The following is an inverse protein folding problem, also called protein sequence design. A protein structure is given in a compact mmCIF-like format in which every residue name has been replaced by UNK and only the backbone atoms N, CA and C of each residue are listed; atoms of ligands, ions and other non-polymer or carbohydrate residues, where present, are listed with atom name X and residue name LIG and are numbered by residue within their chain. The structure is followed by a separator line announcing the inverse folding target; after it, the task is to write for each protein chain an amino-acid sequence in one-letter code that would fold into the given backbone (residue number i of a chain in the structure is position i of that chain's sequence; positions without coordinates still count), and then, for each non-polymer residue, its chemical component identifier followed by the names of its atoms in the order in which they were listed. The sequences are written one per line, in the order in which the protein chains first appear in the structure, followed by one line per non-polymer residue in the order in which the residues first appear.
data_IF_791255300242
#
_entry.id   IF_791255300242
#
_cell.length_a   1.000
_cell.length_b   1.000
_cell.length_c   1.000
_cell.angle_alpha   90.00
_cell.angle_beta   90.00
_cell.angle_gamma   90.00
#
_symmetry.space_group_name_H-M   'P 1'
#
loop_
_entity.id
_entity.type
_entity.pdbx_description
1 polymer ?
#
# COMPACT_ATOMS: atom_id res chain seq x y z
N UNK A 1 18.02 5.81 3.85
CA UNK A 1 16.93 4.77 3.94
C UNK A 1 16.82 4.41 2.37
N UNK A 2 16.21 3.47 1.61
CA UNK A 2 15.18 3.31 0.03
C UNK A 2 14.31 3.99 -0.14
N UNK A 3 13.50 4.25 1.37
CA UNK A 3 12.08 5.16 1.45
C UNK A 3 12.23 6.13 1.08
N UNK A 4 13.23 7.09 0.15
CA UNK A 4 12.55 8.43 0.01
C UNK A 4 13.24 8.23 -1.42
N UNK A 5 14.05 7.50 -2.15
CA UNK A 5 14.98 7.50 -3.58
C UNK A 5 13.70 7.20 -4.29
N UNK A 6 13.44 7.73 -5.15
CA UNK A 6 13.01 7.70 -6.83
C UNK A 6 13.70 7.58 -7.29
N UNK A 7 14.24 6.28 -8.17
CA UNK A 7 15.02 5.98 -8.74
C UNK A 7 14.51 5.70 -10.76
N UNK A 8 15.06 6.58 -11.53
CA UNK A 8 14.69 6.24 -12.70
C UNK A 8 15.10 4.83 -13.60
N UNK A 9 15.77 3.83 -12.99
CA UNK A 9 16.30 2.61 -13.53
C UNK A 9 15.60 1.23 -12.66
N UNK A 10 14.71 0.70 -13.42
CA UNK A 10 14.49 -0.70 -12.99
C UNK A 10 15.47 -0.61 -11.56
N UNK A 11 14.36 -1.16 -10.30
CA UNK A 11 15.03 -1.28 -9.14
C UNK A 11 14.00 -2.62 -8.73
N UNK A 12 14.90 -3.47 -7.87
CA UNK A 12 14.53 -4.01 -7.08
C UNK A 12 14.58 -4.39 -4.73
N UNK A 13 13.73 -4.22 -4.08
CA UNK A 13 14.03 -4.39 -2.83
C UNK A 13 14.03 -5.95 -2.35
N UNK A 14 14.54 -6.73 -1.89
CA UNK A 14 14.68 -8.08 -1.12
C UNK A 14 14.68 -7.78 0.09
N UNK A 15 13.49 -8.40 0.80
CA UNK A 15 12.93 -8.58 2.56
C UNK A 15 12.34 -10.36 2.61
N UNK A 16 13.19 -10.43 3.48
CA UNK A 16 12.46 -11.65 4.44
C UNK A 16 10.88 -10.89 4.71
N UNK A 17 10.17 -12.27 5.49
CA UNK A 17 8.86 -11.91 6.20
C UNK A 17 8.99 -11.87 7.68
N UNK A 18 10.02 -12.02 8.06
CA UNK A 18 10.06 -11.93 9.76
C UNK A 18 11.70 -11.11 9.95
N UNK A 19 12.37 -10.77 11.49
CA UNK A 19 13.19 -10.59 11.79
C UNK A 19 14.59 -11.07 11.06
N UNK A 20 14.54 -12.21 10.40
CA UNK A 20 15.61 -13.20 9.61
C UNK A 20 15.12 -12.87 8.90
N UNK A 21 16.13 -13.18 7.60
CA UNK A 21 16.22 -13.51 6.15
C UNK A 21 15.13 -14.74 5.65
N UNK A 22 16.08 -16.03 5.97
CA UNK A 22 15.56 -17.15 5.87
C UNK A 22 14.94 -17.63 7.28
N UNK A 23 14.86 -18.75 7.52
CA UNK A 23 14.01 -19.79 8.36
C UNK A 23 14.87 -19.62 10.08
N UNK A 24 14.12 -19.30 10.79
CA UNK A 24 14.96 -19.05 12.27
C UNK A 24 13.69 -19.94 13.40
N UNK A 25 14.38 -20.94 14.24
CA UNK A 25 13.08 -21.24 14.96
C UNK A 25 13.31 -20.41 16.48
N UNK A 26 14.01 -19.69 16.15
CA UNK A 26 13.87 -18.68 17.54
C UNK A 26 12.71 -17.92 17.13
N UNK A 27 12.51 -17.41 16.16
CA UNK A 27 11.54 -16.38 15.80
C UNK A 27 9.80 -17.03 16.27
N UNK A 28 9.14 -16.19 17.12
CA UNK A 28 7.85 -16.36 16.95
C UNK A 28 6.55 -15.37 16.17
N UNK A 29 5.24 -15.24 16.84
CA UNK A 29 4.57 -14.84 15.69
C UNK A 29 4.41 -13.18 15.54
N UNK A 30 5.21 -12.57 17.00
CA UNK A 30 5.72 -10.65 16.86
C UNK A 30 6.35 -10.48 16.20
N UNK A 31 7.78 -11.53 15.69
CA UNK A 31 8.83 -11.45 14.89
C UNK A 31 8.25 -10.88 13.53
N UNK A 32 7.29 -11.64 12.97
CA UNK A 32 6.62 -11.55 11.31
C UNK A 32 6.20 -10.20 11.33
N UNK A 33 6.09 -10.04 10.06
CA UNK A 33 5.35 -8.74 9.91
C UNK A 33 3.70 -8.95 10.00
N UNK A 34 2.96 -7.66 9.82
CA UNK A 34 1.66 -7.91 9.68
C UNK A 34 1.19 -8.11 8.27
N UNK A 35 -0.13 -8.59 7.72
CA UNK A 35 -0.13 -8.78 6.60
C UNK A 35 -0.30 -7.29 6.02
N UNK A 36 -0.52 -6.01 6.70
CA UNK A 36 -1.11 -4.87 6.14
C UNK A 36 0.66 -4.48 6.32
N UNK A 37 1.05 -4.64 6.53
CA UNK A 37 2.74 -4.50 6.39
C UNK A 37 3.57 -4.73 5.83
N UNK A 38 3.24 -6.11 5.25
CA UNK A 38 3.78 -6.90 4.21
C UNK A 38 3.16 -5.96 2.54
N UNK A 39 1.53 -5.88 2.52
CA UNK A 39 1.08 -5.30 1.60
C UNK A 39 1.19 -3.72 1.43
N UNK A 40 1.45 -3.32 2.74
CA UNK A 40 1.75 -1.74 2.42
C UNK A 40 3.60 -1.23 2.44
N UNK A 41 3.71 -1.97 2.53
CA UNK A 41 5.31 -2.47 1.87
C UNK A 41 5.50 -2.44 0.13
N UNK A 42 4.91 -3.82 0.20
CA UNK A 42 4.75 -3.91 -1.40
C UNK A 42 4.29 -2.27 -2.02
N UNK A 43 3.08 -1.75 -1.82
CA UNK A 43 2.23 -0.94 -2.39
C UNK A 43 3.38 0.71 -2.56
N UNK A 44 4.44 0.61 -1.47
CA UNK A 44 5.37 1.52 -1.09
C UNK A 44 6.34 1.67 -2.28
N UNK A 45 7.05 0.41 -2.83
CA UNK A 45 7.71 0.03 -3.27
C UNK A 45 7.11 0.35 -4.97
N UNK A 46 6.29 -0.36 -5.51
CA UNK A 46 5.57 -0.21 -6.24
C UNK A 46 5.17 0.67 -7.14
N UNK A 47 5.21 1.73 -5.94
CA UNK A 47 4.36 3.25 -6.02
C UNK A 47 6.07 4.18 -6.51
N UNK A 48 6.92 3.27 -5.92
CA UNK A 48 8.26 4.17 -6.27
C UNK A 48 8.74 3.29 -7.43
N UNK A 49 8.26 2.51 -8.27
CA UNK A 49 8.44 1.56 -9.65
C UNK A 49 9.45 0.91 -9.60
N UNK A 50 9.36 0.26 -8.03
CA UNK A 50 10.23 -0.71 -7.49
C UNK A 50 9.25 -1.91 -7.73
N UNK A 51 10.21 -3.45 -7.58
CA UNK A 51 9.52 -4.58 -7.47
C UNK A 51 10.44 -5.80 -6.20
N UNK A 52 8.86 -6.27 -5.81
CA UNK A 52 9.65 -6.54 -3.85
C UNK A 52 9.68 -8.19 -4.70
N UNK A 53 11.01 -8.57 -3.84
CA UNK A 53 11.34 -9.75 -3.71
C UNK A 53 11.10 -10.33 -2.03
N UNK A 54 10.13 -10.92 -2.01
CA UNK A 54 10.23 -11.11 -0.72
C UNK A 54 10.39 -12.78 -0.58
N UNK A 55 11.01 -12.70 0.68
CA UNK A 55 11.90 -14.06 1.00
C UNK A 55 11.24 -15.05 1.77
N UNK A 56 11.06 -16.07 1.77
CA UNK A 56 10.55 -16.97 2.81
C UNK A 56 11.47 -17.89 2.95
N UNK A 57 11.90 -18.87 4.35
CA UNK A 57 12.99 -19.39 4.87
C UNK A 57 11.76 -20.76 5.28
N UNK A 58 12.05 -21.69 4.34
CA UNK A 58 11.49 -22.85 4.23
C UNK A 58 12.41 -23.74 5.65
N UNK A 59 11.85 -24.83 6.24
CA UNK A 59 12.44 -25.24 7.38
C UNK A 59 13.66 -26.21 6.64
N UNK A 60 14.22 -27.10 7.63
CA UNK A 60 15.37 -28.16 6.81
C UNK A 60 15.01 -29.35 6.47
N UNK A 61 13.12 -29.31 6.62
CA UNK A 61 12.73 -30.61 5.84
C UNK A 61 11.88 -30.27 4.38
N UNK A 62 12.18 -28.86 4.10
CA UNK A 62 11.40 -28.09 2.96
C UNK A 62 9.94 -27.80 2.62
N UNK A 63 9.96 -27.38 4.51
CA UNK A 63 8.43 -26.88 4.73
C UNK A 63 8.41 -25.21 4.91
N UNK A 64 7.31 -25.04 4.04
CA UNK A 64 7.18 -23.18 4.61
C UNK A 64 6.22 -23.51 5.46
N UNK A 65 6.94 -22.80 7.03
CA UNK A 65 6.25 -22.34 8.09
C UNK A 65 4.99 -21.77 8.07
N UNK A 66 3.90 -22.53 9.19
CA UNK A 66 2.14 -22.17 8.79
C UNK A 66 2.22 -20.56 8.35
N UNK A 67 2.68 -19.26 9.56
CA UNK A 67 2.86 -18.23 9.39
C UNK A 67 2.93 -17.76 8.26
N UNK A 68 4.42 -18.01 7.43
CA UNK A 68 4.53 -17.71 6.15
C UNK A 68 3.56 -17.74 5.26
N UNK A 69 2.77 -19.25 5.32
CA UNK A 69 1.91 -19.68 4.45
C UNK A 69 0.59 -18.58 4.40
N UNK A 70 0.04 -18.56 5.73
CA UNK A 70 -1.06 -17.56 5.93
C UNK A 70 -0.62 -15.57 5.59
N UNK A 71 0.98 -15.56 5.63
CA UNK A 71 0.91 -14.41 4.84
C UNK A 71 0.74 -14.17 3.63
N UNK A 72 1.33 -15.11 2.92
CA UNK A 72 1.25 -15.18 1.42
C UNK A 72 -0.19 -15.63 1.19
N UNK A 73 -0.76 -16.31 1.57
CA UNK A 73 -2.20 -15.98 0.95
C UNK A 73 -3.33 -14.93 1.25
N UNK A 74 -2.74 -14.31 2.80
CA UNK A 74 -3.62 -12.77 3.09
C UNK A 74 -3.20 -11.90 1.79
N UNK A 75 -1.92 -11.73 1.48
CA UNK A 75 -1.17 -11.01 0.49
C UNK A 75 -2.35 -11.42 -1.20
N UNK A 76 -2.08 -12.58 -1.17
CA UNK A 76 -2.87 -13.15 -2.44
C UNK A 76 -4.44 -12.68 -2.46
N UNK A 77 -4.47 -12.59 -1.67
CA UNK A 77 -6.54 -12.51 -1.51
C UNK A 77 -6.61 -11.00 -1.73
N UNK A 78 -5.33 -10.24 -1.17
CA UNK A 78 -5.52 -8.82 -1.43
C UNK A 78 -5.54 -8.62 -3.01
N UNK A 79 -4.35 -9.17 -3.20
CA UNK A 79 -3.84 -8.73 -5.18
C UNK A 79 -5.11 -9.48 -5.58
N UNK A 80 -5.67 -10.34 -5.36
CA UNK A 80 -7.17 -10.70 -6.22
C UNK A 80 -8.03 -9.69 -6.70
N UNK A 81 -8.46 -8.75 -5.42
CA UNK A 81 -8.93 -7.55 -6.10
C UNK A 81 -7.84 -6.63 -6.14
N UNK A 82 -7.00 -6.16 -5.57
CA UNK A 82 -6.10 -4.74 -5.81
C UNK A 82 -5.43 -5.12 -7.24
N UNK A 83 -5.07 -6.41 -7.33
CA UNK A 83 -3.69 -6.59 -7.85
C UNK A 83 -3.30 -5.80 -9.66
N UNK A 84 -4.81 -5.03 -9.97
CA UNK A 84 -4.16 -4.04 -11.22
C UNK A 84 -3.58 -2.83 -11.09
N UNK A 85 -3.72 -2.08 -9.96
CA UNK A 85 -3.15 -1.23 -9.56
C UNK A 85 -1.65 -1.73 -9.12
N UNK A 86 -1.47 -2.66 -9.07
CA UNK A 86 0.54 -3.35 -8.88
C UNK A 86 0.99 -3.97 -9.99
N UNK A 87 0.08 -5.16 -10.89
CA UNK A 87 0.75 -5.77 -11.98
C UNK A 87 1.14 -4.49 -13.08
N UNK A 88 1.97 -4.95 -13.57
CA UNK A 88 2.19 -4.27 -15.07
C UNK A 88 2.00 -2.34 -14.79
N UNK A 89 1.87 -1.98 -13.57
CA UNK A 89 1.86 -0.60 -13.47
C UNK A 89 3.31 0.28 -13.59
N UNK A 90 3.28 1.39 -13.38
CA UNK A 90 4.40 2.40 -14.01
C UNK A 90 4.34 3.49 -12.17
N UNK A 91 5.25 4.18 -11.99
CA UNK A 91 4.73 5.48 -10.79
C UNK A 91 4.49 6.61 -11.90
N UNK A 92 3.78 6.94 -11.21
CA UNK A 92 2.84 8.36 -11.57
C UNK A 92 3.92 9.63 -10.71
N UNK A 93 3.30 10.73 -11.61
CA UNK A 93 3.82 12.00 -11.42
C UNK A 93 3.89 12.19 -9.86
N UNK A 94 3.14 12.15 -8.94
CA UNK A 94 3.33 11.54 -7.40
C UNK A 94 3.28 10.46 -6.89
N UNK A 95 4.04 9.77 -6.10
CA UNK A 95 4.44 8.68 -5.68
C UNK A 95 3.78 8.42 -4.88
N UNK A 96 3.46 9.73 -3.93
CA UNK A 96 2.30 9.55 -2.96
C UNK A 96 1.92 10.79 -2.26
N UNK A 97 0.81 10.34 -1.30
CA UNK A 97 0.78 12.05 -0.76
C UNK A 97 0.53 11.99 0.70
N UNK A 98 1.09 12.89 1.21
CA UNK A 98 0.89 13.34 2.83
C UNK A 98 0.03 13.83 3.33
N UNK A 99 -0.06 13.22 4.99
CA UNK A 99 -0.63 14.42 5.41
C UNK A 99 0.10 15.54 6.25
N UNK A 100 -0.85 16.50 7.02
CA UNK A 100 -0.09 17.62 7.53
C UNK A 100 0.88 16.84 8.68
N UNK A 101 2.37 17.41 9.10
CA UNK A 101 2.44 17.13 10.12
C UNK A 101 4.30 17.09 9.54
N UNK A 102 5.29 16.52 10.91
CA UNK A 102 6.58 16.07 10.36
C UNK A 102 6.71 14.71 9.45
N UNK A 103 7.48 14.67 8.48
CA UNK A 103 8.05 13.51 7.48
C UNK A 103 8.78 13.05 8.37
N UNK A 104 10.11 13.66 9.06
CA UNK A 104 11.02 13.22 9.74
C UNK A 104 11.23 11.72 10.21
N UNK A 105 10.26 11.30 10.79
CA UNK A 105 9.49 9.85 11.45
C UNK A 105 11.08 9.16 11.22
N UNK A 106 11.59 8.94 12.13
CA UNK A 106 12.77 7.88 13.11
C UNK A 106 12.75 6.61 13.64
N UNK A 107 12.54 5.76 12.88
CA UNK A 107 12.89 4.58 14.03
C UNK A 107 13.74 4.69 14.78
N UNK A 108 13.35 4.36 16.34
CA UNK A 108 14.12 4.36 17.94
C UNK A 108 14.13 3.28 18.42
N UNK A 109 13.67 1.92 18.06
CA UNK A 109 13.42 0.78 18.81
C UNK A 109 15.15 0.32 19.14
N UNK A 110 14.81 -0.66 19.57
CA UNK A 110 16.02 -1.69 20.04
C UNK A 110 15.52 -3.13 19.19
N UNK A 111 14.57 -3.04 18.54
CA UNK A 111 14.06 -4.52 17.86
C UNK A 111 13.82 -3.70 16.30
N UNK A 112 14.17 -4.36 15.42
CA UNK A 112 13.81 -3.70 14.27
C UNK A 112 12.83 -4.69 13.73
N UNK A 113 11.63 -4.42 13.21
CA UNK A 113 10.80 -5.80 12.92
C UNK A 113 10.70 -5.12 11.30
N UNK A 114 11.12 -5.99 10.69
CA UNK A 114 11.42 -5.32 9.18
C UNK A 114 10.15 -5.29 8.72
N UNK A 115 9.38 -4.56 8.24
CA UNK A 115 8.29 -4.16 7.97
C UNK A 115 7.18 -3.44 8.51
N UNK A 116 7.05 -3.94 9.78
CA UNK A 116 5.88 -2.67 10.74
C UNK A 116 6.31 -1.29 10.52
N UNK A 117 8.09 -0.94 10.75
CA UNK A 117 7.96 0.56 10.66
C UNK A 117 6.91 0.99 9.40
N UNK A 118 6.68 0.20 8.22
CA UNK A 118 5.44 1.33 7.70
C UNK A 118 4.32 1.82 8.03
N UNK A 119 4.15 0.99 8.99
CA UNK A 119 2.62 1.61 9.79
C UNK A 119 2.46 2.99 10.67
N UNK A 120 4.11 2.73 11.11
CA UNK A 120 4.01 4.05 11.92
C UNK A 120 4.46 5.15 10.78
N UNK A 121 4.49 4.84 9.78
CA UNK A 121 4.34 6.39 7.88
C UNK A 121 2.58 6.08 7.62
N UNK A 122 1.83 5.44 7.77
CA UNK A 122 0.70 5.45 7.34
C UNK A 122 -0.89 5.26 8.37
N UNK A 123 -0.80 3.87 9.05
CA UNK A 123 -2.16 3.74 9.53
C UNK A 123 -1.68 4.18 11.22
N UNK A 124 -0.59 3.83 11.36
CA UNK A 124 -0.51 4.22 13.30
C UNK A 124 0.66 4.75 13.57
N UNK A 125 0.50 6.65 13.22
CA UNK A 125 1.60 7.12 13.58
C UNK A 125 1.77 7.81 15.28
N UNK A 126 3.19 7.76 15.01
CA UNK A 126 3.61 8.56 16.53
C UNK A 126 2.81 10.44 16.69
N UNK A 127 2.48 10.67 17.39
CA UNK A 127 2.21 12.11 17.50
C UNK A 127 2.47 13.06 17.10
N UNK A 128 1.97 13.92 16.22
CA UNK A 128 2.81 14.97 15.54
C UNK A 128 3.41 14.62 14.49
N UNK A 129 3.63 13.00 13.82
CA UNK A 129 4.58 12.99 12.15
C UNK A 129 3.05 12.78 11.37
N UNK A 130 3.30 12.98 10.57
CA UNK A 130 2.72 13.32 9.16
C UNK A 130 2.58 11.59 8.71
N UNK A 131 1.65 11.13 7.89
CA UNK A 131 1.53 9.91 7.23
C UNK A 131 1.08 10.13 5.68
N UNK A 132 2.08 8.81 5.36
CA UNK A 132 1.42 8.75 3.94
C UNK A 132 0.17 8.27 3.42
N UNK A 133 -0.89 9.04 2.97
CA UNK A 133 -2.49 9.02 3.07
C UNK A 133 -2.57 8.14 1.74
N UNK A 134 -1.87 8.43 0.47
CA UNK A 134 -2.51 7.95 -0.16
C UNK A 134 -1.01 7.06 -1.64
N UNK A 135 -1.01 6.17 -1.91
CA UNK A 135 0.34 6.07 -2.99
C UNK A 135 -0.41 5.72 -4.27
N UNK A 136 0.61 5.99 -4.96
CA UNK A 136 -0.07 5.85 -6.41
C UNK A 136 0.52 5.30 -7.19
N UNK A 137 0.00 4.59 -8.67
CA UNK A 137 0.60 3.94 -9.36
C UNK A 137 0.15 4.56 -10.80
N UNK A 138 0.17 4.03 -11.87
CA UNK A 138 -0.40 4.30 -12.88
C UNK A 138 -0.42 3.12 -14.50
N UNK A 139 -1.10 2.92 -15.00
CA UNK A 139 -1.25 2.15 -16.20
C UNK A 139 -1.82 2.45 -17.48
N UNK A 140 -1.50 2.84 -18.52
CA UNK A 140 -1.88 3.49 -19.18
C UNK A 140 -2.52 5.31 -18.86
N UNK A 141 -4.00 5.13 -19.55
CA UNK A 141 -4.37 6.33 -19.13
C UNK A 141 -5.22 6.19 -17.62
N UNK A 142 -5.06 5.11 -16.69
CA UNK A 142 -5.39 5.09 -15.28
C UNK A 142 -4.61 5.06 -14.32
N UNK A 143 -5.14 6.23 -13.59
CA UNK A 143 -4.45 6.54 -12.19
C UNK A 143 -4.74 5.57 -11.00
N UNK A 144 -4.30 5.29 -10.16
CA UNK A 144 -4.64 4.12 -8.79
C UNK A 144 -3.84 4.89 -7.83
N UNK A 145 -5.19 5.28 -6.87
CA UNK A 145 -4.74 5.81 -5.77
C UNK A 145 -4.79 4.61 -4.36
N UNK A 146 -3.95 4.23 -3.75
CA UNK A 146 -4.08 2.84 -2.80
C UNK A 146 -3.95 3.98 -1.50
N UNK A 147 -4.89 3.28 -0.99
CA UNK A 147 -5.15 3.84 0.50
C UNK A 147 -5.14 3.35 1.45
N UNK A 148 -4.31 3.00 2.53
CA UNK A 148 -3.84 2.60 3.81
C UNK A 148 -5.05 2.44 4.79
N UNK A 149 -6.29 3.62 4.55
CA UNK A 149 -6.92 3.80 5.47
C UNK A 149 -8.11 3.16 4.73
N UNK A 150 -9.49 3.23 5.51
CA UNK A 150 -10.53 3.08 4.74
C UNK A 150 -11.35 4.41 5.36
N UNK A 151 -11.58 5.71 4.61
CA UNK A 151 -11.63 6.92 5.05
C UNK A 151 -13.51 7.46 4.59
N UNK A 152 -13.98 8.33 5.29
CA UNK A 152 -15.08 8.60 4.60
C UNK A 152 -14.91 9.70 3.56
N UNK A 153 -13.89 10.07 3.78
CA UNK A 153 -13.77 11.01 2.56
C UNK A 153 -12.25 11.53 2.53
N UNK A 154 -11.67 11.49 1.29
CA UNK A 154 -10.53 12.13 0.86
C UNK A 154 -10.87 12.49 0.01
N UNK A 155 -9.46 13.73 -0.43
CA UNK A 155 -8.88 15.19 -1.22
C UNK A 155 -8.03 14.62 -2.05
N UNK A 156 -7.70 14.09 -3.02
CA UNK A 156 -6.67 13.93 -3.87
C UNK A 156 -6.37 15.13 -4.60
N UNK A 157 -4.72 15.27 -4.26
CA UNK A 157 -4.48 16.70 -4.48
C UNK A 157 -3.48 16.74 -6.23
N UNK A 158 -3.50 17.97 -6.99
CA UNK A 158 -3.08 17.93 -8.05
C UNK A 158 -3.67 16.84 -9.13
N UNK A 159 -4.78 16.81 -9.58
CA UNK A 159 -5.33 15.79 -10.02
C UNK A 159 -6.63 16.49 -10.88
N UNK A 160 -7.13 16.48 -12.10
CA UNK A 160 -8.08 17.50 -12.97
C UNK A 160 -8.93 16.49 -12.91
N UNK A 161 -10.07 16.59 -13.20
CA UNK A 161 -11.27 15.56 -14.03
C UNK A 161 -11.64 16.04 -15.34
N UNK A 162 -11.46 15.61 -16.13
CA UNK A 162 -12.33 15.64 -17.75
C UNK A 162 -14.17 15.41 -17.57
N UNK A 163 -14.40 15.80 -18.55
CA UNK A 163 -15.59 15.24 -18.86
C UNK A 163 -16.32 13.79 -18.83
N UNK A 164 -14.77 13.11 -18.93
CA UNK A 164 -15.23 11.37 -19.04
C UNK A 164 -14.33 10.77 -17.81
N UNK A 165 -14.36 11.52 -17.04
CA UNK A 165 -13.64 10.67 -15.84
C UNK A 165 -14.80 9.82 -14.87
N UNK A 166 -13.67 9.26 -14.52
CA UNK A 166 -14.51 7.75 -13.90
C UNK A 166 -14.16 7.70 -12.85
N UNK A 167 -14.58 7.21 -11.89
CA UNK A 167 -14.10 7.04 -9.87
C UNK A 167 -14.64 5.96 -9.71
N UNK A 168 -13.74 4.54 -9.11
CA UNK A 168 -14.37 3.65 -8.88
C UNK A 168 -13.40 3.04 -8.00
N UNK A 169 -14.31 1.86 -6.74
CA UNK A 169 -13.35 1.66 -5.96
C UNK A 169 -13.20 0.04 -6.05
N UNK A 170 -12.31 -0.54 -6.11
CA UNK A 170 -11.50 -1.95 -7.26
C UNK A 170 -12.63 -2.82 -5.78
N UNK A 171 -12.82 -3.72 -6.65
CA UNK A 171 -13.71 -4.63 -5.77
C UNK A 171 -15.12 -4.27 -5.52
N UNK A 172 -15.73 -3.29 -5.32
CA UNK A 172 -16.90 -2.76 -5.14
C UNK A 172 -17.74 -2.09 -6.35
N UNK A 173 -19.07 -2.55 -6.44
CA UNK A 173 -20.25 -2.16 -7.50
C UNK A 173 -20.84 -0.81 -6.87
N UNK A 174 -20.67 -0.55 -5.94
CA UNK A 174 -21.20 0.79 -5.85
C UNK A 174 -20.33 2.35 -5.94
N UNK A 175 -21.28 3.10 -6.57
CA UNK A 175 -20.88 3.97 -7.05
C UNK A 175 -20.07 5.11 -5.85
N UNK A 176 -18.78 5.54 -6.37
CA UNK A 176 -17.90 6.44 -5.71
C UNK A 176 -18.46 7.86 -6.02
N UNK A 177 -18.87 8.58 -5.08
CA UNK A 177 -19.62 10.14 -5.49
C UNK A 177 -18.11 11.24 -5.25
N UNK A 178 -17.82 11.94 -6.26
CA UNK A 178 -16.62 13.12 -6.26
C UNK A 178 -16.88 14.51 -6.90
N UNK A 179 -16.27 15.05 -6.71
CA UNK A 179 -16.15 16.35 -7.12
C UNK A 179 -14.79 17.12 -7.15
N UNK A 180 -14.81 17.86 -8.65
CA UNK A 180 -13.60 18.74 -8.71
C UNK A 180 -14.01 19.72 -7.45
N UNK A 181 -12.42 20.03 -7.06
CA UNK A 181 -12.53 21.42 -6.11
C UNK A 181 -11.13 21.96 -6.60
N UNK A 182 -10.95 23.13 -7.17
CA UNK A 182 -10.20 23.57 -7.82
C UNK A 182 -9.05 22.56 -8.51
N UNK A 183 -8.04 22.93 -7.90
CA UNK A 183 -6.75 21.57 -8.32
C UNK A 183 -6.96 20.44 -8.09
N UNK A 184 -7.79 19.98 -7.11
CA UNK A 184 -8.17 18.93 -6.05
C UNK A 184 -9.47 17.93 -6.44
N UNK A 185 -9.20 16.87 -6.67
CA UNK A 185 -10.48 15.83 -6.90
C UNK A 185 -10.79 14.96 -5.15
N UNK A 186 -11.86 15.59 -4.82
CA UNK A 186 -12.95 15.05 -3.58
C UNK A 186 -13.50 14.13 -3.76
N UNK A 187 -13.21 13.10 -2.93
CA UNK A 187 -13.78 11.66 -3.49
C UNK A 187 -14.72 11.28 -1.93
N UNK A 188 -15.86 10.73 -1.85
CA UNK A 188 -16.74 10.28 -0.78
C UNK A 188 -16.81 8.89 -0.79
N UNK A 189 -16.35 8.00 -0.06
CA UNK A 189 -16.32 7.24 0.18
C UNK A 189 -17.41 6.06 0.39
N UNK A 190 -17.68 5.05 -0.42
CA UNK A 190 -19.27 4.34 -0.35
C UNK A 190 -19.47 3.83 0.95
N UNK A 191 -20.36 3.77 1.87
CA UNK A 191 -20.48 2.94 2.80
C UNK A 191 -20.74 1.70 2.67
N UNK A 192 -19.64 0.76 3.30
CA UNK A 192 -19.78 -0.65 2.96
C UNK A 192 -20.34 -0.84 4.15
N UNK A 193 -21.11 -2.13 4.28
CA UNK A 193 -21.07 -2.96 5.78
C UNK A 193 -20.05 -3.49 5.81
N UNK A 194 -19.92 -4.94 6.69
CA UNK A 194 -19.04 -6.02 6.66
C UNK A 194 -18.91 -7.05 5.28
N UNK A 195 -19.81 -7.31 5.57
CA UNK A 195 -20.32 -8.20 4.26
C UNK A 195 -19.76 -8.10 2.38
N UNK A 196 -19.91 -6.43 2.47
CA UNK A 196 -19.26 -5.58 1.61
C UNK A 196 -17.84 -5.27 1.61
N UNK A 197 -17.24 -5.35 2.28
CA UNK A 197 -15.86 -5.51 2.47
C UNK A 197 -15.04 -6.10 1.81
N UNK A 198 -15.03 -5.82 0.49
CA UNK A 198 -14.35 -6.97 -0.24
C UNK A 198 -12.79 -7.42 -0.42
N UNK A 199 -12.28 -6.30 0.58
CA UNK A 199 -10.50 -6.69 1.19
C UNK A 199 -10.61 -5.60 2.09
N UNK A 200 -9.48 -6.16 2.89
CA UNK A 200 -8.56 -5.51 3.92
C UNK A 200 -7.26 -4.85 3.94
N UNK A 201 -6.90 -4.25 4.86
CA UNK A 201 -5.21 -3.45 4.89
C UNK A 201 -4.96 -2.16 3.93
N UNK A 202 -5.98 -2.28 2.89
CA UNK A 202 -5.13 -1.26 1.87
C UNK A 202 -6.51 -1.52 0.98
N UNK A 203 -7.32 -0.12 0.33
CA UNK A 203 -8.60 0.18 -0.80
C UNK A 203 -7.86 0.81 -1.86
N UNK A 204 -8.16 0.51 -2.90
CA UNK A 204 -7.63 1.28 -4.15
C UNK A 204 -8.99 1.96 -4.79
N UNK A 205 -8.89 3.48 -5.39
CA UNK A 205 -9.62 3.76 -6.27
C UNK A 205 -8.88 3.77 -7.42
N UNK A 206 -9.75 3.22 -8.65
CA UNK A 206 -9.42 3.78 -9.95
C UNK A 206 -9.83 4.44 -10.54
N UNK A 207 -8.76 5.30 -10.84
CA UNK A 207 -9.29 6.78 -11.96
C UNK A 207 -9.04 6.80 -13.15
N UNK A 208 -10.04 7.24 -14.09
CA UNK A 208 -9.90 6.60 -15.08
C UNK A 208 -9.97 8.17 -16.28
N UNK A 209 -9.34 8.67 -17.52
CA UNK A 209 -9.41 9.87 -18.03
C UNK A 209 -9.70 10.97 -17.30
N UNK A 210 -8.06 10.95 -15.91
CA UNK A 210 -8.05 12.47 -15.71
C UNK A 210 -6.23 13.04 -15.94
N UNK A 211 -6.29 14.00 -15.16
CA UNK A 211 -5.11 14.88 -16.09
C UNK A 211 -4.27 15.56 -14.92
#
# INVERSE_FOLDING_TARGET
SANDAVFDKPWEECRGMGFSFGYNQNEDLEDYATPQALILTLVNIVSKGGNLLLDIGPTANGKIPPIMQERLSQMGEWLKINGEAIYGTRRWKHVDQWSSGDRNWKYNGKYYVSGNAILKQTVDPDPGYAVQEVFFTSKGDNIYAILPKYLKSIVLKDIYSTSQTKISLLGCDKEVEWKQEKDNIRITMPFLSFEELSCNYAWTLKLEKVK
#
